data_IF_318794743286
#
_entry.id   IF_318794743286
#
_cell.length_a   1.000
_cell.length_b   1.000
_cell.length_c   1.000
_cell.angle_alpha   90.00
_cell.angle_beta   90.00
_cell.angle_gamma   90.00
#
_symmetry.space_group_name_H-M   'P 1'
#
loop_
_entity.id
_entity.type
_entity.pdbx_description
1 polymer ?
#
# COMPACT_ATOMS: atom_id res chain seq x y z
N UNK A 1 54.38 45.06 -22.22
CA UNK A 1 52.90 44.84 -22.77
C UNK A 1 52.99 43.03 -22.93
N UNK A 2 51.81 42.57 -22.41
CA UNK A 2 51.55 41.04 -21.83
C UNK A 2 51.50 40.28 -23.12
N UNK A 3 50.85 39.04 -23.35
CA UNK A 3 49.58 37.97 -24.17
C UNK A 3 50.86 36.86 -24.52
N UNK A 4 50.84 36.08 -23.04
CA UNK A 4 49.75 34.82 -22.45
C UNK A 4 49.83 33.89 -23.27
N UNK A 5 50.73 32.74 -22.99
CA UNK A 5 50.90 31.27 -23.02
C UNK A 5 49.35 30.46 -22.87
N UNK A 6 49.09 30.27 -24.08
CA UNK A 6 47.85 29.09 -23.69
C UNK A 6 48.21 27.62 -24.02
N UNK A 7 48.67 27.49 -22.15
CA UNK A 7 49.29 26.33 -22.03
C UNK A 7 47.41 25.48 -22.25
N UNK A 8 47.27 24.57 -23.24
CA UNK A 8 46.51 23.45 -23.45
C UNK A 8 46.62 22.61 -22.53
N UNK A 9 45.50 22.74 -21.05
CA UNK A 9 45.65 21.62 -20.55
C UNK A 9 44.59 20.83 -20.54
N UNK A 10 45.43 19.47 -20.89
CA UNK A 10 44.22 18.46 -21.14
C UNK A 10 43.66 17.76 -19.89
N UNK A 11 42.49 17.70 -19.92
CA UNK A 11 41.66 17.26 -18.78
C UNK A 11 41.97 15.23 -18.60
N UNK A 12 43.24 15.63 -17.78
CA UNK A 12 43.14 13.68 -17.16
C UNK A 12 42.99 13.70 -16.09
N UNK A 13 41.23 13.74 -16.08
CA UNK A 13 40.93 12.94 -15.01
C UNK A 13 39.93 11.99 -15.33
N UNK A 14 40.46 11.00 -15.06
CA UNK A 14 39.72 9.95 -15.27
C UNK A 14 39.79 8.98 -13.80
N UNK A 15 38.76 9.93 -13.17
CA UNK A 15 38.03 9.45 -12.22
C UNK A 15 37.23 8.33 -12.38
N UNK A 16 38.45 6.96 -12.47
CA UNK A 16 38.13 5.45 -12.24
C UNK A 16 37.75 5.20 -10.74
N UNK A 17 36.69 5.81 -9.96
CA UNK A 17 36.14 5.53 -8.56
C UNK A 17 36.04 4.19 -9.22
N UNK A 18 36.63 3.36 -8.74
CA UNK A 18 36.32 1.84 -8.63
C UNK A 18 35.37 1.61 -7.32
N UNK A 19 34.52 1.64 -7.93
CA UNK A 19 33.56 0.98 -6.87
C UNK A 19 33.94 0.00 -5.81
N UNK A 20 34.17 0.28 -4.76
CA UNK A 20 34.74 -1.15 -4.35
C UNK A 20 33.99 -2.50 -4.45
N UNK A 21 34.46 -3.24 -4.83
CA UNK A 21 34.05 -4.46 -5.22
C UNK A 21 33.20 -5.53 -4.41
N UNK A 22 32.06 -5.08 -3.84
CA UNK A 22 31.15 -5.37 -2.77
C UNK A 22 31.02 -7.14 -3.08
N UNK A 23 31.87 -7.43 -1.94
CA UNK A 23 32.13 -8.84 -1.73
C UNK A 23 30.85 -9.66 -1.41
N UNK A 24 30.04 -9.75 -2.69
CA UNK A 24 28.47 -10.55 -2.64
C UNK A 24 28.22 -11.84 -1.27
N UNK A 25 29.12 -12.16 -0.84
CA UNK A 25 29.12 -13.17 0.57
C UNK A 25 29.67 -12.53 1.21
N UNK A 26 30.35 -11.43 1.61
CA UNK A 26 30.07 -10.78 3.08
C UNK A 26 28.87 -10.72 4.19
N UNK A 27 29.18 -11.39 5.18
CA UNK A 27 28.06 -11.65 5.95
C UNK A 27 27.60 -10.43 6.31
N UNK A 28 27.89 -8.99 5.84
CA UNK A 28 26.96 -8.30 6.18
C UNK A 28 25.69 -8.31 4.84
N UNK A 29 26.20 -8.61 3.53
CA UNK A 29 25.68 -8.20 2.80
C UNK A 29 24.46 -9.62 2.44
N UNK A 30 24.89 -10.46 3.56
CA UNK A 30 24.05 -11.70 3.55
C UNK A 30 22.84 -10.90 4.32
N UNK A 31 23.15 -10.56 5.75
CA UNK A 31 22.08 -10.31 6.53
C UNK A 31 21.23 -8.67 5.66
N UNK A 32 21.65 -7.87 4.93
CA UNK A 32 21.12 -7.34 4.81
C UNK A 32 20.02 -7.53 3.39
N UNK A 33 20.66 -8.83 2.38
CA UNK A 33 19.59 -9.29 1.58
C UNK A 33 18.47 -9.97 2.57
N UNK A 34 18.59 -10.82 3.46
CA UNK A 34 17.91 -11.19 4.57
C UNK A 34 16.58 -10.33 5.17
N UNK A 35 17.26 -8.98 5.61
CA UNK A 35 16.74 -7.76 5.79
C UNK A 35 15.86 -6.96 4.73
N UNK A 36 16.00 -7.15 3.38
CA UNK A 36 15.10 -6.91 2.30
C UNK A 36 14.42 -7.53 2.01
N UNK A 37 14.52 -9.05 2.11
CA UNK A 37 12.95 -9.71 1.85
C UNK A 37 12.22 -9.55 2.84
N UNK A 38 12.57 -9.47 4.58
CA UNK A 38 11.49 -9.31 5.44
C UNK A 38 10.87 -8.46 5.18
N UNK A 39 11.51 -7.16 4.64
CA UNK A 39 10.82 -5.90 4.39
C UNK A 39 9.82 -5.82 3.32
N UNK A 40 10.54 -6.31 1.81
CA UNK A 40 9.59 -6.95 1.17
C UNK A 40 8.40 -7.46 1.17
N UNK A 41 8.38 -8.50 2.39
CA UNK A 41 7.30 -9.24 2.51
C UNK A 41 6.59 -8.77 3.01
N UNK A 42 6.45 -7.81 4.19
CA UNK A 42 6.08 -7.15 5.22
C UNK A 42 5.19 -5.61 4.51
N UNK A 43 5.95 -5.17 3.43
CA UNK A 43 5.47 -4.48 2.48
C UNK A 43 3.86 -4.88 1.90
N UNK A 44 4.28 -5.97 0.97
CA UNK A 44 3.53 -6.75 0.30
C UNK A 44 2.03 -7.20 0.56
N UNK A 45 2.34 -7.53 2.08
CA UNK A 45 0.94 -7.68 2.94
C UNK A 45 0.58 -6.27 3.56
N UNK A 46 1.23 -5.49 3.44
CA UNK A 46 0.45 -4.27 3.66
C UNK A 46 -0.32 -3.31 2.71
N UNK A 47 0.39 -3.78 1.67
CA UNK A 47 -0.67 -3.43 -0.15
C UNK A 47 -1.51 -4.05 0.26
N UNK A 48 -1.52 -6.02 0.22
CA UNK A 48 -2.62 -6.05 -0.05
C UNK A 48 -3.88 -6.18 1.38
N UNK A 49 -3.32 -6.25 2.19
CA UNK A 49 -4.60 -5.54 3.62
C UNK A 49 -5.42 -4.20 3.22
N UNK A 50 -4.38 -3.04 2.33
CA UNK A 50 -4.84 -1.75 2.59
C UNK A 50 -6.01 -1.74 0.89
N UNK A 51 -5.01 -2.77 0.03
CA UNK A 51 -6.06 -2.68 -1.39
C UNK A 51 -7.53 -3.67 -1.00
N UNK A 52 -8.01 -4.38 0.06
CA UNK A 52 -8.88 -4.89 0.04
C UNK A 52 -9.99 -4.11 1.66
N UNK A 53 -9.14 -3.38 1.91
CA UNK A 53 -9.90 -2.38 2.97
C UNK A 53 -10.39 -1.10 2.08
N UNK A 54 -9.28 -0.52 1.17
CA UNK A 54 -10.27 0.15 0.15
C UNK A 54 -11.50 -0.20 -0.78
N UNK A 55 -11.19 -1.48 -1.23
CA UNK A 55 -12.59 -2.31 -1.37
C UNK A 55 -13.71 -2.53 -0.41
N UNK A 56 -13.42 -2.74 0.74
CA UNK A 56 -14.17 -2.38 1.63
C UNK A 56 -15.25 -1.39 1.43
N UNK A 57 -14.15 -0.37 1.56
CA UNK A 57 -14.60 1.21 2.00
C UNK A 57 -15.64 1.34 0.47
N UNK A 58 -15.60 1.08 -0.76
CA UNK A 58 -16.08 1.19 -1.62
C UNK A 58 -17.57 0.66 -1.55
N UNK A 59 -17.81 -0.41 -1.29
CA UNK A 59 -18.27 -1.31 -1.37
C UNK A 59 -19.29 -0.65 0.01
N UNK A 60 -18.81 -0.46 0.78
CA UNK A 60 -19.76 -0.04 2.00
C UNK A 60 -20.22 1.40 1.79
N UNK A 61 -19.54 2.54 0.69
CA UNK A 61 -19.91 3.82 0.36
C UNK A 61 -21.43 3.13 -0.57
N UNK A 62 -21.38 2.30 -1.33
CA UNK A 62 -22.57 1.56 -2.24
C UNK A 62 -23.79 1.39 -0.87
N UNK A 63 -23.36 0.32 -0.49
CA UNK A 63 -24.95 -0.22 0.53
C UNK A 63 -25.22 1.19 1.17
N UNK A 64 -24.52 2.40 1.17
CA UNK A 64 -25.18 3.67 2.16
C UNK A 64 -26.10 3.90 1.19
N UNK A 65 -25.22 4.29 -0.08
CA UNK A 65 -25.85 4.70 -0.98
C UNK A 65 -27.43 4.36 -1.56
N UNK A 66 -27.07 2.89 -1.35
CA UNK A 66 -28.48 1.79 -1.82
C UNK A 66 -29.48 2.51 -0.97
N UNK A 67 -29.43 2.25 0.52
CA UNK A 67 -30.09 2.90 1.88
C UNK A 67 -30.69 4.01 1.83
N UNK A 68 -29.82 5.27 1.00
CA UNK A 68 -30.46 6.50 1.10
C UNK A 68 -31.23 6.99 -0.03
N UNK A 69 -31.63 5.68 -0.66
CA UNK A 69 -32.58 5.70 -1.93
C UNK A 69 -34.01 5.32 -1.42
N UNK A 70 -34.51 4.55 -0.21
CA UNK A 70 -35.58 4.43 0.50
C UNK A 70 -36.37 5.14 1.17
N UNK A 71 -36.12 6.85 1.22
CA UNK A 71 -37.35 7.33 1.85
C UNK A 71 -38.01 7.78 0.36
N UNK A 72 -39.07 7.40 0.32
CA UNK A 72 -40.40 7.99 -0.61
C UNK A 72 -40.73 7.01 -1.23
N UNK A 73 -39.99 5.76 -1.23
CA UNK A 73 -40.34 4.46 -2.08
C UNK A 73 -41.50 3.66 -1.57
N UNK A 74 -42.23 2.67 -2.52
CA UNK A 74 -43.21 2.24 -1.25
C UNK A 74 -42.83 0.81 -0.98
N UNK A 75 -43.39 -0.01 0.32
CA UNK A 75 -43.15 -0.56 1.15
C UNK A 75 -42.18 -1.85 0.12
N UNK A 76 -42.94 -2.27 -0.42
CA UNK A 76 -42.16 -3.44 -1.74
C UNK A 76 -40.67 -3.55 -2.11
N UNK A 77 -40.67 -1.99 -2.60
CA UNK A 77 -39.23 -1.35 -3.16
C UNK A 77 -38.15 -1.46 -1.56
N UNK A 78 -38.98 -0.74 -0.54
CA UNK A 78 -37.87 -0.69 0.70
C UNK A 78 -37.36 -1.92 1.12
N UNK A 79 -38.53 -2.94 0.93
CA UNK A 79 -37.92 -4.18 1.90
C UNK A 79 -36.85 -4.96 0.78
N UNK A 80 -37.14 -4.67 -0.75
CA UNK A 80 -36.13 -5.09 -1.48
C UNK A 80 -34.55 -5.04 -1.29
N UNK A 81 -34.71 -3.49 -1.22
CA UNK A 81 -33.19 -2.48 -1.14
C UNK A 81 -32.64 -2.81 0.44
N UNK A 82 -33.28 -3.11 1.18
CA UNK A 82 -32.73 -3.35 2.64
C UNK A 82 -32.45 -4.84 2.76
N UNK A 83 -32.74 -5.72 1.47
CA UNK A 83 -32.62 -7.06 1.85
C UNK A 83 -30.99 -7.27 1.15
N UNK A 84 -31.38 -6.19 -0.28
CA UNK A 84 -30.09 -6.42 -0.93
C UNK A 84 -28.71 -5.58 -0.54
N UNK A 85 -29.25 -4.41 0.77
CA UNK A 85 -28.37 -3.96 1.63
C UNK A 85 -27.81 -4.87 2.55
N UNK A 86 -28.86 -5.44 3.30
CA UNK A 86 -28.02 -6.65 4.07
C UNK A 86 -27.23 -7.77 2.98
N UNK A 87 -27.60 -8.28 1.96
CA UNK A 87 -26.46 -9.08 1.24
C UNK A 87 -25.31 -8.81 1.11
N UNK A 88 -25.30 -7.42 0.94
CA UNK A 88 -23.87 -7.17 0.20
C UNK A 88 -22.95 -6.87 1.52
N UNK A 89 -23.50 -6.40 2.63
CA UNK A 89 -23.02 -6.41 4.13
C UNK A 89 -22.26 -7.79 4.34
N UNK A 90 -23.51 -8.81 4.20
CA UNK A 90 -22.64 -10.16 4.48
C UNK A 90 -21.67 -10.24 3.29
N UNK A 91 -21.86 -9.87 2.57
CA UNK A 91 -20.87 -10.40 1.49
C UNK A 91 -19.30 -9.74 2.00
N UNK A 92 -19.68 -8.63 2.22
CA UNK A 92 -18.02 -7.97 2.89
C UNK A 92 -17.73 -8.41 4.09
N UNK A 93 -18.78 -8.65 5.00
CA UNK A 93 -18.07 -9.53 6.38
C UNK A 93 -17.31 -10.74 6.18
N UNK A 94 -17.95 -11.69 5.15
CA UNK A 94 -17.68 -12.95 4.62
C UNK A 94 -16.52 -13.04 3.66
N UNK A 95 -16.61 -11.89 2.71
CA UNK A 95 -14.83 -11.64 1.72
C UNK A 95 -14.14 -11.23 2.40
N UNK A 96 -14.31 -9.55 1.99
CA UNK A 96 -13.22 -8.55 2.02
C UNK A 96 -12.78 -8.73 3.83
N UNK A 97 -13.63 -8.37 5.24
CA UNK A 97 -13.27 -8.59 6.57
C UNK A 97 -12.50 -9.67 6.73
N UNK A 98 -13.00 -10.93 6.66
CA UNK A 98 -12.55 -12.06 6.78
C UNK A 98 -11.31 -12.56 6.28
N UNK A 99 -10.76 -11.85 4.67
CA UNK A 99 -9.55 -11.66 4.40
C UNK A 99 -8.51 -11.05 4.58
N UNK A 100 -9.02 -9.98 5.32
CA UNK A 100 -8.23 -8.94 5.93
C UNK A 100 -7.92 -9.33 7.66
N UNK A 101 -8.56 -10.18 8.15
CA UNK A 101 -8.64 -11.35 9.78
C UNK A 101 -7.45 -12.53 9.22
N UNK A 102 -7.29 -12.87 8.26
CA UNK A 102 -6.90 -14.10 7.85
C UNK A 102 -5.22 -13.44 7.99
N UNK A 103 -4.98 -12.59 7.07
CA UNK A 103 -3.89 -11.84 6.73
C UNK A 103 -3.02 -11.19 8.03
N UNK A 104 -3.63 -10.92 9.15
CA UNK A 104 -3.66 -10.52 10.68
C UNK A 104 -3.27 -10.88 11.30
N UNK A 105 -3.50 -12.88 11.42
CA UNK A 105 -3.83 -13.92 12.68
C UNK A 105 -2.50 -13.80 12.84
N UNK A 106 -1.50 -13.77 12.46
CA UNK A 106 0.05 -14.18 13.20
C UNK A 106 0.79 -12.77 13.37
N UNK A 107 0.42 -11.38 13.09
CA UNK A 107 0.40 -10.56 13.24
C UNK A 107 0.37 -9.47 14.01
N UNK A 108 1.68 -8.66 14.71
CA UNK A 108 1.30 -7.93 15.47
C UNK A 108 0.05 -6.29 14.89
N UNK A 109 -1.06 -6.35 15.88
CA UNK A 109 -1.89 -5.44 14.84
C UNK A 109 -1.88 -4.36 14.88
N UNK A 110 -0.83 -3.62 15.91
CA UNK A 110 -0.34 -2.35 15.74
C UNK A 110 0.53 -1.83 14.60
N UNK A 111 1.12 -2.98 13.81
CA UNK A 111 1.96 -2.64 12.68
C UNK A 111 0.93 -2.45 11.34
N UNK A 112 -0.17 -2.76 11.27
CA UNK A 112 -1.07 -2.85 10.24
C UNK A 112 -2.26 -2.11 10.47
N UNK A 113 -2.42 -1.41 11.37
CA UNK A 113 -3.64 -0.38 11.74
C UNK A 113 -4.12 0.69 10.53
N UNK A 114 -3.02 1.00 10.03
CA UNK A 114 -2.98 2.30 9.20
C UNK A 114 -3.68 1.50 7.73
N UNK A 115 -3.19 0.22 7.59
CA UNK A 115 -3.90 -0.41 6.68
C UNK A 115 -5.46 -0.48 6.39
N UNK A 116 -5.91 -0.89 7.47
CA UNK A 116 -7.43 -1.47 7.35
C UNK A 116 -8.11 -0.38 8.25
N UNK A 117 -7.89 0.91 9.31
CA UNK A 117 -8.04 1.50 9.71
C UNK A 117 -8.91 3.04 9.03
N UNK A 118 -7.84 2.98 7.27
CA UNK A 118 -8.02 4.47 6.80
C UNK A 118 -8.81 3.75 5.54
N UNK A 119 -9.97 3.46 5.20
CA UNK A 119 -10.63 3.70 3.84
C UNK A 119 -10.03 4.82 2.71
N UNK A 120 -10.07 5.68 3.40
CA UNK A 120 -9.97 7.09 2.83
C UNK A 120 -8.40 7.55 3.05
N UNK A 121 -7.57 7.57 4.18
CA UNK A 121 -7.08 8.33 4.77
C UNK A 121 -5.82 8.35 4.05
N UNK A 122 -5.25 8.37 2.73
CA UNK A 122 -4.38 8.58 2.28
C UNK A 122 -4.28 10.27 1.21
N UNK A 123 -5.44 10.62 1.47
CA UNK A 123 -5.77 12.65 0.79
C UNK A 123 -5.93 13.53 2.00
N UNK A 124 -4.73 12.89 2.47
CA UNK A 124 -3.77 13.42 4.03
C UNK A 124 -2.58 13.67 4.24
N UNK A 125 -1.48 14.17 3.21
CA UNK A 125 -0.30 14.89 2.83
C UNK A 125 0.15 15.02 2.03
N UNK A 126 -0.18 15.69 0.87
CA UNK A 126 0.62 16.47 0.56
C UNK A 126 0.09 18.08 -0.48
#
# INVERSE_FOLDING_TARGET
>A
MAELQEAVLKPEHKSSQEVPEVCQDSQLMIKFREYSKMLDEKNDKYERIYKTSRDVTVRSKRVIFTLHRIPGVTEEVKESLMLSAANELRDIEQTLMKHIAMELRDEDPHQFVYAYTSGEAADGHL
#
